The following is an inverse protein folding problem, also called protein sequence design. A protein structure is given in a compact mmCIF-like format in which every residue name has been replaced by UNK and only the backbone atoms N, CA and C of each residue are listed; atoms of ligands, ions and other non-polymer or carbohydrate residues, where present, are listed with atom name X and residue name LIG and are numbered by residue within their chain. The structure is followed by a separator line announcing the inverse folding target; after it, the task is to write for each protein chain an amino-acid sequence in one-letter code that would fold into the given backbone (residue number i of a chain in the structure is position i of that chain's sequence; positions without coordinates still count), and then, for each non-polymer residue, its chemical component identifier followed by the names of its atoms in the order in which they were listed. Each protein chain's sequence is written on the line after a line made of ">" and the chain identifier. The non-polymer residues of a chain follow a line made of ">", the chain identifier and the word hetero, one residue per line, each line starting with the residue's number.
data_IF_402646632816
#
_entry.id   IF_402646632816
#
_cell.length_a   1.000
_cell.length_b   1.000
_cell.length_c   1.000
_cell.angle_alpha   90.00
_cell.angle_beta   90.00
_cell.angle_gamma   90.00
#
_symmetry.space_group_name_H-M   'P 1'
#
loop_
_entity.id
_entity.type
_entity.pdbx_description
1 polymer ?
#
# COMPACT_ATOMS: atom_id res chain seq x y z
N UNK A 1 -19.91 -13.06 3.47
CA UNK A 1 -18.85 -12.27 3.63
C UNK A 1 -17.97 -11.55 2.82
N UNK A 2 -17.44 -10.71 3.09
CA UNK A 2 -16.76 -9.34 2.08
C UNK A 2 -14.92 -9.85 1.84
N UNK A 3 -15.06 -9.77 0.50
CA UNK A 3 -13.60 -10.23 -0.08
C UNK A 3 -12.57 -9.23 0.22
N UNK A 4 -11.74 -9.57 0.75
CA UNK A 4 -10.50 -8.99 1.01
C UNK A 4 -9.90 -8.16 -0.24
N UNK A 5 -10.38 -6.63 0.15
CA UNK A 5 -10.12 -5.62 -0.60
C UNK A 5 -8.13 -5.31 -0.74
N UNK A 6 -7.57 -5.37 -2.11
CA UNK A 6 -5.86 -5.72 -2.26
C UNK A 6 -5.93 -3.93 -2.00
N UNK A 7 -4.65 -3.80 -1.10
CA UNK A 7 -4.39 -1.99 -0.73
C UNK A 7 -3.18 -2.03 -2.00
N UNK A 8 -2.78 -0.43 -2.25
CA UNK A 8 -1.96 -0.18 -3.49
C UNK A 8 -0.26 0.10 -2.24
N UNK A 9 0.41 -0.92 -3.00
CA UNK A 9 1.41 -0.59 -2.41
C UNK A 9 2.49 0.46 -2.32
N UNK A 10 2.11 1.30 -3.10
CA UNK A 10 2.72 2.78 -3.29
C UNK A 10 1.92 4.33 -2.82
N UNK A 11 0.65 3.60 -2.64
CA UNK A 11 0.04 4.96 -1.81
C UNK A 11 -0.65 4.07 -0.46
N UNK A 12 -0.16 4.34 0.66
CA UNK A 12 -0.42 3.27 1.55
C UNK A 12 -1.57 4.05 2.41
N UNK A 13 -2.94 4.13 2.34
CA UNK A 13 -4.15 4.62 2.18
C UNK A 13 -5.24 3.92 1.61
N UNK A 14 -4.82 3.55 0.42
CA UNK A 14 -5.44 3.67 -0.90
C UNK A 14 -6.10 2.02 -0.93
N UNK A 15 -7.36 1.62 -1.75
CA UNK A 15 -7.23 0.96 -2.43
C UNK A 15 -6.91 0.57 -3.80
N UNK A 16 -6.42 -0.65 -3.82
CA UNK A 16 -5.77 -1.30 -5.87
C UNK A 16 -6.72 -0.57 -6.64
N UNK A 17 -6.61 0.66 -7.58
CA UNK A 17 -7.23 1.02 -8.64
C UNK A 17 -6.95 0.25 -9.94
N UNK A 18 -7.10 -0.64 -9.70
CA UNK A 18 -6.41 -1.46 -10.91
C UNK A 18 -6.34 -0.46 -12.63
N UNK A 19 -5.00 0.40 -12.39
CA UNK A 19 -4.72 1.43 -13.55
C UNK A 19 -4.51 1.49 -14.88
N UNK A 20 -4.94 -0.06 -15.37
CA UNK A 20 -4.76 -0.31 -16.79
C UNK A 20 -5.54 -1.49 -16.68
N UNK A 21 -6.33 -1.96 -18.16
CA UNK A 21 -6.82 -2.95 -18.53
C UNK A 21 -6.03 -4.51 -18.33
N UNK A 22 -6.96 -5.14 -17.53
CA UNK A 22 -6.34 -6.31 -17.51
C UNK A 22 -5.67 -6.66 -16.04
N UNK A 23 -5.78 -5.34 -15.62
CA UNK A 23 -4.75 -5.65 -13.59
C UNK A 23 -5.98 -6.52 -13.13
N UNK A 24 -5.63 -7.69 -12.24
CA UNK A 24 -5.86 -8.29 -11.32
C UNK A 24 -5.70 -7.81 -9.76
N UNK A 25 -4.56 -7.05 -9.56
CA UNK A 25 -4.06 -7.07 -8.70
C UNK A 25 -2.73 -6.10 -8.65
N UNK A 26 -2.13 -5.22 -7.36
CA UNK A 26 -0.72 -4.79 -7.49
C UNK A 26 0.46 -5.86 -8.19
N UNK A 27 0.19 -7.26 -8.31
CA UNK A 27 1.27 -7.90 -9.01
C UNK A 27 1.44 -7.61 -10.41
N UNK A 28 0.34 -6.99 -10.87
CA UNK A 28 0.38 -6.53 -12.71
C UNK A 28 1.24 -4.89 -12.26
N UNK A 29 1.11 -3.88 -11.60
CA UNK A 29 1.48 -2.84 -11.32
C UNK A 29 2.73 -2.89 -11.71
N UNK A 30 3.23 -1.94 -13.45
CA UNK A 30 4.42 -2.01 -13.58
C UNK A 30 5.56 -0.63 -12.29
N UNK A 31 4.61 0.15 -11.80
CA UNK A 31 4.97 0.98 -11.11
C UNK A 31 5.67 0.00 -9.89
N UNK A 32 4.71 -0.57 -9.34
CA UNK A 32 5.32 -1.79 -8.25
C UNK A 32 6.41 -2.13 -8.47
N UNK A 33 6.53 -2.55 -9.83
CA UNK A 33 7.91 -3.69 -10.07
C UNK A 33 8.62 -2.89 -10.00
N UNK A 34 8.99 -1.51 -10.69
CA UNK A 34 10.39 -0.66 -10.83
C UNK A 34 10.50 -0.37 -9.47
N UNK A 35 9.58 -0.26 -8.63
CA UNK A 35 9.96 0.27 -7.38
C UNK A 35 10.56 -0.45 -6.73
N UNK A 36 10.49 -1.83 -6.71
CA UNK A 36 10.76 -3.02 -5.95
C UNK A 36 12.13 -3.17 -6.73
N UNK A 37 12.12 -3.42 -8.18
CA UNK A 37 13.57 -3.60 -8.47
C UNK A 37 14.86 -2.60 -8.18
N UNK A 38 14.46 -1.47 -7.68
CA UNK A 38 15.64 -0.41 -7.13
C UNK A 38 15.23 -0.58 -5.36
N UNK A 39 16.52 -0.89 -5.05
CA UNK A 39 16.93 -0.94 -3.37
C UNK A 39 16.67 -0.04 -2.93
N UNK A 40 16.68 1.23 -3.01
CA UNK A 40 16.58 2.56 -2.45
C UNK A 40 15.08 2.90 -2.42
N UNK A 41 14.36 3.10 -3.66
CA UNK A 41 13.07 2.45 -3.53
C UNK A 41 12.21 1.89 -2.97
N UNK A 42 12.70 0.87 -2.58
CA UNK A 42 11.87 -0.36 -1.73
C UNK A 42 12.45 -0.17 -0.64
N UNK A 43 13.70 0.89 -0.28
CA UNK A 43 14.21 0.55 1.36
C UNK A 43 13.23 1.92 1.97
N UNK A 44 12.78 2.93 1.07
CA UNK A 44 11.83 4.00 1.16
C UNK A 44 10.48 4.09 1.29
N UNK A 45 9.96 2.69 0.61
CA UNK A 45 8.76 2.66 0.39
C UNK A 45 8.38 1.45 1.69
N UNK A 46 9.36 0.25 1.67
CA UNK A 46 9.19 0.20 3.56
C UNK A 46 9.43 0.51 4.83
N UNK A 47 10.20 2.40 4.44
CA UNK A 47 9.70 3.07 5.47
C UNK A 47 8.59 3.77 5.24
N UNK A 48 8.17 4.09 4.21
CA UNK A 48 6.53 4.70 4.75
C UNK A 48 5.66 4.29 4.95
N UNK A 49 5.75 3.22 4.80
CA UNK A 49 4.33 1.69 5.03
C UNK A 49 4.58 1.84 6.87
N UNK A 50 5.96 1.72 7.28
CA UNK A 50 5.72 1.62 8.63
C UNK A 50 5.51 2.60 9.55
N UNK A 51 5.62 4.23 8.72
CA UNK A 51 5.10 5.31 9.68
C UNK A 51 4.16 5.55 9.51
N UNK A 52 2.78 4.83 8.33
CA UNK A 52 1.25 5.08 8.29
C UNK A 52 0.47 4.45 9.10
N UNK A 53 1.50 3.12 9.05
CA UNK A 53 0.94 1.96 9.95
C UNK A 53 1.25 2.02 11.92
N UNK A 54 2.54 2.94 12.06
CA UNK A 54 2.35 3.46 13.29
C UNK A 54 1.13 4.88 12.97
N UNK A 55 1.39 5.79 12.65
CA UNK A 55 0.22 6.65 12.81
C UNK A 55 -0.84 5.71 12.42
N UNK A 56 -1.75 4.80 11.98
CA UNK A 56 -2.80 4.55 12.00
C UNK A 56 -3.24 3.80 13.40
N UNK A 57 -2.36 3.06 13.85
CA UNK A 57 -2.45 2.59 15.34
C UNK A 57 -2.42 2.90 16.10
N UNK A 58 -1.88 4.04 16.32
CA UNK A 58 -2.17 5.72 16.89
C UNK A 58 -3.56 6.36 17.25
N UNK A 59 -3.63 6.47 16.01
CA UNK A 59 -5.39 6.93 15.27
C UNK A 59 -6.33 5.88 15.99
N UNK A 60 -6.39 4.90 16.01
CA UNK A 60 -6.80 3.44 16.66
C UNK A 60 -7.12 3.55 18.16
N UNK A 61 -5.57 3.48 18.86
CA UNK A 61 -5.45 4.23 20.37
C UNK A 61 -6.12 5.19 20.59
N UNK A 62 -6.46 5.81 20.28
CA UNK A 62 -7.36 7.27 20.44
C UNK A 62 -8.63 7.70 19.98
N UNK A 63 -9.50 6.22 19.46
CA UNK A 63 -10.76 6.55 18.90
C UNK A 63 -11.69 6.50 20.37
N UNK A 64 -13.02 7.32 19.73
CA UNK A 64 -13.42 8.07 21.11
C UNK A 64 -14.02 7.34 21.69
N UNK A 65 -14.25 7.98 23.65
CA UNK A 65 -14.66 7.15 24.60
C UNK A 65 -16.47 7.37 24.51
#
# INVERSE_FOLDING_TARGET
>A
MARPVAQCPIRPGDACSLCFPGATGPQDCGLVYLVQDDPEMAAELARRRVAVNRQRRGARAGGPA
#
